data_IF_152292441975
#
_entry.id   IF_152292441975
#
_cell.length_a   1.000
_cell.length_b   1.000
_cell.length_c   1.000
_cell.angle_alpha   90.00
_cell.angle_beta   90.00
_cell.angle_gamma   90.00
#
_symmetry.space_group_name_H-M   'P 1'
#
loop_
_entity.id
_entity.type
_entity.pdbx_description
1 polymer ?
#
# COMPACT_ATOMS: atom_id res chain seq x y z
N UNK A 1 -6.12 1.32 23.65
CA UNK A 1 -5.82 2.11 22.92
C UNK A 1 -4.40 3.03 22.54
N UNK A 2 -3.42 2.75 23.59
CA UNK A 2 -2.53 3.29 23.81
C UNK A 2 -1.78 2.98 22.72
N UNK A 3 -1.52 1.50 22.78
CA UNK A 3 -0.85 0.51 22.26
C UNK A 3 -1.10 0.55 20.31
N UNK A 4 -1.98 0.28 19.68
CA UNK A 4 -2.50 0.52 18.98
C UNK A 4 -1.84 1.60 18.20
N UNK A 5 -2.03 2.85 19.05
CA UNK A 5 -1.77 3.99 18.62
C UNK A 5 -0.20 4.51 18.35
N UNK A 6 0.27 3.39 19.44
CA UNK A 6 2.12 3.76 19.30
C UNK A 6 2.63 2.70 17.99
N UNK A 7 1.80 1.07 17.91
CA UNK A 7 2.00 0.32 16.68
C UNK A 7 1.93 1.15 15.78
N UNK A 8 0.46 2.00 15.20
CA UNK A 8 -0.16 2.56 14.15
C UNK A 8 1.39 3.89 13.62
N UNK A 9 2.19 4.62 14.70
CA UNK A 9 3.13 5.52 14.60
C UNK A 9 4.43 4.57 14.17
N UNK A 10 5.08 4.01 14.51
CA UNK A 10 5.55 3.06 14.46
C UNK A 10 5.80 2.50 13.07
N UNK A 11 5.21 1.88 12.68
CA UNK A 11 4.51 1.84 10.99
C UNK A 11 4.32 2.77 10.24
N UNK A 12 3.75 4.25 10.67
CA UNK A 12 4.18 5.24 9.59
C UNK A 12 5.74 5.89 9.79
N UNK A 13 6.39 5.85 10.68
CA UNK A 13 8.16 5.94 10.68
C UNK A 13 8.15 5.02 9.76
N UNK A 14 8.58 3.74 10.22
CA UNK A 14 9.03 2.57 8.94
C UNK A 14 8.82 2.66 7.28
N UNK A 15 7.20 3.27 7.06
CA UNK A 15 6.93 2.81 5.86
C UNK A 15 7.40 4.34 5.30
N UNK A 16 7.63 5.33 6.07
CA UNK A 16 8.17 6.74 5.42
C UNK A 16 9.84 6.88 5.55
N UNK A 17 10.97 5.59 6.24
CA UNK A 17 11.95 5.80 6.09
C UNK A 17 12.04 4.47 4.88
N UNK A 18 11.39 3.68 4.93
CA UNK A 18 11.38 2.95 3.15
C UNK A 18 11.52 3.21 2.41
N UNK A 19 10.88 4.42 2.16
CA UNK A 19 11.17 5.45 0.87
C UNK A 19 12.67 5.84 -0.01
N UNK A 20 13.65 6.47 1.63
CA UNK A 20 14.82 6.45 1.36
C UNK A 20 15.66 5.15 0.77
N UNK A 21 15.67 3.74 0.97
CA UNK A 21 16.03 2.83 0.38
C UNK A 21 15.44 2.13 -1.42
N UNK A 22 14.34 2.38 -0.95
CA UNK A 22 13.27 2.26 -2.44
C UNK A 22 14.01 3.10 -3.53
N UNK A 23 14.30 4.84 -3.31
CA UNK A 23 14.92 5.39 -3.63
C UNK A 23 15.75 4.98 -4.45
N UNK A 24 17.23 4.66 -3.96
CA UNK A 24 18.66 4.13 -3.56
C UNK A 24 18.53 3.02 -4.78
N UNK A 25 17.59 2.27 -4.59
CA UNK A 25 17.52 0.62 -5.35
C UNK A 25 16.89 1.16 -6.68
N UNK A 26 16.47 2.55 -7.03
CA UNK A 26 15.80 2.73 -8.47
C UNK A 26 16.85 3.54 -9.20
N UNK A 27 18.15 3.52 -8.35
CA UNK A 27 19.39 4.20 -9.04
C UNK A 27 19.62 2.82 -10.01
N UNK A 28 19.79 1.61 -9.43
CA UNK A 28 20.32 0.51 -9.90
C UNK A 28 19.80 -0.67 -10.29
N UNK A 29 18.56 -0.96 -10.14
CA UNK A 29 17.66 -1.08 -10.94
C UNK A 29 15.93 -0.83 -11.43
N UNK A 30 15.37 -1.12 -11.95
CA UNK A 30 14.02 -0.56 -12.35
C UNK A 30 12.88 -0.60 -11.77
N UNK A 31 11.67 -0.25 -11.88
CA UNK A 31 10.66 -0.38 -10.69
C UNK A 31 10.25 -1.77 -10.68
N UNK A 32 9.86 -2.49 -11.90
CA UNK A 32 9.68 -4.19 -11.91
C UNK A 32 10.45 -4.47 -11.04
N UNK A 33 12.00 -4.75 -11.18
CA UNK A 33 12.85 -5.10 -10.48
C UNK A 33 13.10 -5.11 -9.10
N UNK A 34 12.52 -3.53 -8.90
CA UNK A 34 12.44 -3.22 -7.30
C UNK A 34 11.15 -3.60 -6.49
N UNK A 35 9.53 -3.88 -7.14
CA UNK A 35 8.67 -3.93 -7.02
C UNK A 35 8.86 -5.94 -6.81
N UNK A 36 9.60 -6.23 -7.20
CA UNK A 36 9.58 -8.36 -7.30
C UNK A 36 10.34 -8.13 -5.98
N UNK A 37 11.69 -7.41 -5.57
CA UNK A 37 12.93 -7.76 -4.49
C UNK A 37 12.23 -6.99 -2.95
N UNK A 38 11.00 -5.95 -3.72
CA UNK A 38 10.32 -5.35 -2.45
C UNK A 38 9.47 -6.53 -1.90
N UNK A 39 8.95 -7.51 -2.61
CA UNK A 39 7.57 -8.14 -2.12
C UNK A 39 8.94 -9.88 -2.00
N UNK A 40 9.17 -9.91 -2.19
CA UNK A 40 10.07 -11.36 -1.90
C UNK A 40 10.84 -10.83 -0.42
N UNK A 41 11.61 -9.98 -0.18
CA UNK A 41 11.66 -8.95 0.89
C UNK A 41 10.49 -9.68 2.23
N UNK A 42 9.74 -9.24 1.69
CA UNK A 42 8.38 -9.11 2.54
C UNK A 42 7.78 -11.04 2.80
N UNK A 43 7.65 -11.08 1.54
CA UNK A 43 7.49 -12.88 1.90
C UNK A 43 8.47 -13.24 2.72
N UNK A 44 9.84 -13.26 2.22
CA UNK A 44 10.86 -13.80 3.29
C UNK A 44 10.74 -13.92 4.78
N UNK A 45 10.10 -12.33 5.23
CA UNK A 45 10.19 -12.20 6.35
C UNK A 45 9.17 -12.89 7.28
N UNK A 46 8.10 -13.30 6.23
CA UNK A 46 6.59 -13.40 6.84
C UNK A 46 7.13 -14.83 7.33
N UNK A 47 7.70 -15.48 5.94
CA UNK A 47 7.88 -17.15 6.17
C UNK A 47 8.77 -17.36 6.97
N UNK A 48 9.90 -16.32 7.74
CA UNK A 48 11.39 -17.25 8.67
C UNK A 48 10.45 -16.19 9.79
N UNK A 49 9.19 -15.79 10.30
CA UNK A 49 8.10 -15.60 11.30
C UNK A 49 6.96 -16.66 11.31
N UNK A 50 6.65 -16.94 10.72
CA UNK A 50 5.66 -18.13 9.97
C UNK A 50 5.37 -18.77 11.66
N UNK A 51 6.45 -19.67 11.85
CA UNK A 51 6.26 -20.47 13.21
C UNK A 51 5.72 -19.64 14.47
N UNK A 52 5.69 -18.56 14.96
CA UNK A 52 5.10 -17.93 15.80
C UNK A 52 3.65 -17.56 15.89
N UNK A 53 3.02 -17.24 14.10
CA UNK A 53 1.63 -16.78 14.55
C UNK A 53 0.99 -17.71 13.48
N UNK A 54 1.52 -18.34 12.29
CA UNK A 54 0.84 -19.64 11.66
C UNK A 54 -0.02 -20.57 12.36
N UNK A 55 -1.20 -20.54 12.07
CA UNK A 55 -2.11 -21.77 12.29
C UNK A 55 -2.67 -22.36 11.47
N UNK A 56 -2.81 -24.11 11.40
CA UNK A 56 -3.65 -25.14 10.19
C UNK A 56 -5.01 -24.71 10.29
N UNK A 57 -5.49 -23.84 11.08
CA UNK A 57 -7.23 -23.19 11.06
C UNK A 57 -7.33 -22.15 10.19
N UNK A 58 -6.00 -21.58 9.96
CA UNK A 58 -6.39 -20.52 8.82
C UNK A 58 -6.15 -20.58 7.58
N UNK A 59 -6.06 -21.87 7.22
CA UNK A 59 -5.98 -22.03 5.94
C UNK A 59 -7.51 -22.45 5.69
N UNK A 60 -7.89 -21.91 3.95
CA UNK A 60 -8.84 -22.05 3.17
C UNK A 60 -10.38 -21.86 3.92
N UNK A 61 -10.12 -20.86 4.94
CA UNK A 61 -11.71 -20.46 5.53
C UNK A 61 -12.03 -19.75 4.53
N UNK A 62 -13.11 -18.73 4.82
CA UNK A 62 -13.41 -17.46 3.61
C UNK A 62 -12.32 -16.23 3.62
N UNK A 63 -12.02 -15.97 5.32
CA UNK A 63 -11.01 -14.95 4.80
C UNK A 63 -9.64 -14.81 4.37
N UNK A 64 -9.23 -16.50 4.05
CA UNK A 64 -7.87 -16.68 3.36
C UNK A 64 -8.50 -16.66 1.60
N UNK A 65 -9.68 -16.44 1.33
CA UNK A 65 -10.07 -16.08 -0.33
C UNK A 65 -9.91 -14.45 -0.39
N UNK A 66 -10.41 -14.13 0.92
CA UNK A 66 -10.27 -12.53 0.64
C UNK A 66 -8.92 -11.82 0.73
N UNK A 67 -7.84 -12.34 1.28
CA UNK A 67 -6.38 -12.34 1.43
C UNK A 67 -6.08 -12.69 -0.18
N UNK A 68 -6.53 -13.68 -0.57
CA UNK A 68 -5.79 -14.17 -1.72
C UNK A 68 -6.23 -13.41 -2.99
N UNK A 69 -7.65 -12.61 -2.78
CA UNK A 69 -8.05 -11.45 -3.58
C UNK A 69 -7.14 -10.37 -3.87
N UNK A 70 -7.09 -9.48 -1.93
CA UNK A 70 -6.02 -8.63 -2.31
C UNK A 70 -4.68 -8.56 -2.81
N UNK A 71 -4.04 -9.80 -2.46
CA UNK A 71 -3.18 -10.26 -3.32
C UNK A 71 -2.63 -10.17 -4.79
N UNK A 72 -3.45 -10.54 -5.40
CA UNK A 72 -3.83 -10.02 -6.81
C UNK A 72 -3.73 -8.65 -7.16
N UNK A 73 -4.30 -8.18 -6.35
CA UNK A 73 -4.14 -6.80 -7.01
C UNK A 73 -3.16 -6.00 -6.11
N UNK A 74 -2.77 -5.92 -4.89
CA UNK A 74 -1.94 -5.36 -3.89
C UNK A 74 -1.04 -6.59 -3.38
N UNK A 75 0.30 -6.88 -3.11
CA UNK A 75 1.05 -5.62 -3.21
C UNK A 75 1.68 -5.44 -4.98
N UNK A 76 1.31 -6.16 -5.89
CA UNK A 76 1.75 -6.37 -6.71
C UNK A 76 1.80 -5.08 -7.73
N UNK A 77 0.09 -4.29 -8.24
CA UNK A 77 0.32 -3.21 -9.10
C UNK A 77 0.34 -1.88 -7.81
N UNK A 78 0.31 -2.17 -6.70
CA UNK A 78 0.66 -0.68 -5.91
C UNK A 78 1.54 -0.87 -5.73
N UNK A 79 2.40 -1.28 -5.27
CA UNK A 79 4.09 -1.26 -5.15
C UNK A 79 4.83 -0.91 -6.78
N UNK A 80 4.91 -1.56 -7.71
CA UNK A 80 5.08 -1.28 -9.13
C UNK A 80 4.75 0.27 -9.50
N UNK A 81 2.92 0.54 -9.13
CA UNK A 81 3.34 1.95 -9.63
C UNK A 81 3.52 2.81 -8.78
N UNK A 82 3.99 3.16 -7.50
CA UNK A 82 4.62 3.59 -6.27
C UNK A 82 6.35 3.72 -7.31
N UNK A 83 6.57 2.76 -7.13
CA UNK A 83 7.84 2.76 -7.64
C UNK A 83 8.33 3.57 -8.95
N UNK A 84 7.17 3.29 -9.93
CA UNK A 84 7.30 3.65 -11.58
C UNK A 84 6.70 5.38 -11.10
N UNK A 85 6.05 5.94 -10.53
CA UNK A 85 6.22 7.11 -9.84
C UNK A 85 7.13 7.80 -9.35
N UNK A 86 7.83 7.39 -8.45
CA UNK A 86 9.16 7.77 -7.86
C UNK A 86 9.97 7.54 -8.74
N UNK A 87 10.21 6.90 -9.65
CA UNK A 87 10.90 7.47 -10.75
C UNK A 87 11.18 7.97 -11.43
N UNK A 88 9.80 8.76 -12.38
CA UNK A 88 9.62 9.61 -13.26
C UNK A 88 9.32 10.78 -12.95
N UNK A 89 8.83 11.16 -11.43
CA UNK A 89 8.40 11.99 -10.36
C UNK A 89 9.48 12.57 -9.01
N UNK A 90 10.03 11.65 -8.60
CA UNK A 90 10.70 11.83 -7.73
C UNK A 90 9.75 11.07 -6.34
N UNK A 91 10.53 11.02 -4.94
CA UNK A 91 9.87 10.16 -3.98
C UNK A 91 9.07 11.21 -3.58
N UNK A 92 9.27 12.94 -3.27
CA UNK A 92 8.61 13.96 -2.70
C UNK A 92 6.92 13.70 -3.43
N UNK A 93 7.08 13.43 -4.99
CA UNK A 93 5.79 13.33 -5.19
C UNK A 93 4.52 12.36 -5.28
N UNK A 94 5.53 11.12 -5.79
CA UNK A 94 5.07 10.20 -5.59
C UNK A 94 4.42 9.51 -3.58
N UNK A 95 5.17 10.09 -2.65
CA UNK A 95 4.92 10.00 -1.55
C UNK A 95 3.74 11.12 -0.70
N UNK A 96 3.30 12.26 -1.94
CA UNK A 96 2.34 12.99 -1.49
C UNK A 96 1.01 12.56 -2.08
N UNK A 97 1.54 11.76 -3.18
CA UNK A 97 -0.12 11.36 -3.46
C UNK A 97 -0.41 10.10 -3.44
N UNK A 98 0.68 9.21 -2.58
CA UNK A 98 0.15 8.16 -1.42
C UNK A 98 -0.23 8.06 -0.80
N UNK A 99 -0.28 9.48 0.25
CA UNK A 99 -0.72 10.27 1.62
C UNK A 99 -2.16 10.38 1.13
N UNK A 100 -2.56 10.38 -0.12
CA UNK A 100 -4.33 10.61 -0.45
C UNK A 100 -5.03 8.75 -0.45
N UNK A 101 -4.22 8.42 0.47
CA UNK A 101 -4.86 6.67 0.13
C UNK A 101 -5.99 6.45 1.73
N UNK A 102 -5.78 7.31 2.56
CA UNK A 102 -6.69 7.28 3.30
C UNK A 102 -8.70 8.00 2.71
N UNK A 103 -7.82 8.78 1.93
CA UNK A 103 -9.36 9.08 1.12
C UNK A 103 -9.83 8.23 0.82
N UNK A 104 -9.37 7.57 -0.29
CA UNK A 104 -9.67 6.22 -1.16
C UNK A 104 -10.52 5.60 -0.02
N UNK A 105 -9.83 4.98 0.64
CA UNK A 105 -10.35 3.96 1.88
C UNK A 105 -11.60 3.95 2.76
N UNK A 106 -11.42 5.70 2.95
CA UNK A 106 -12.73 5.98 3.32
C UNK A 106 -14.12 6.34 2.67
N UNK A 107 -13.75 6.52 1.17
CA UNK A 107 -15.25 6.41 -0.11
C UNK A 107 -15.22 5.03 -0.14
N UNK A 108 -14.43 4.24 -0.38
CA UNK A 108 -14.75 2.89 -0.46
C UNK A 108 -15.51 2.27 0.71
N UNK A 109 -14.81 2.33 2.08
CA UNK A 109 -15.81 2.38 3.26
C UNK A 109 -17.20 2.14 3.30
N UNK A 110 -17.25 3.62 2.62
CA UNK A 110 -18.88 4.00 3.12
C UNK A 110 -19.43 3.54 1.73
N UNK A 111 -19.22 2.91 0.62
CA UNK A 111 -19.73 2.49 -0.22
C UNK A 111 -19.62 0.63 -0.09
N UNK A 112 -18.96 -0.14 0.08
CA UNK A 112 -19.24 -0.95 0.38
C UNK A 112 -19.48 -1.48 1.57
N UNK A 113 -19.01 -1.09 2.91
CA UNK A 113 -19.55 -1.13 4.00
C UNK A 113 -20.69 -0.79 5.07
N UNK A 114 -21.16 0.01 4.03
CA UNK A 114 -22.03 1.47 4.72
C UNK A 114 -21.83 1.67 6.19
N UNK A 115 -20.34 2.51 5.97
CA UNK A 115 -19.96 2.79 7.28
C UNK A 115 -20.05 4.58 6.82
N UNK A 116 -20.59 5.08 8.29
CA UNK A 116 -21.04 6.40 8.35
C UNK A 116 -19.12 7.49 8.80
N UNK A 117 -19.12 8.49 8.22
CA UNK A 117 -17.68 9.03 8.33
C UNK A 117 -18.01 10.22 9.54
N UNK A 118 -17.35 9.51 10.65
CA UNK A 118 -17.43 10.71 11.73
C UNK A 118 -16.51 11.91 11.41
N UNK A 119 -17.10 12.90 11.88
CA UNK A 119 -16.67 14.50 11.72
C UNK A 119 -15.16 14.63 11.69
N UNK A 120 -14.67 13.69 13.12
CA UNK A 120 -13.22 13.78 13.41
C UNK A 120 -12.47 13.20 11.99
N UNK A 121 -12.81 11.49 11.11
CA UNK A 121 -12.28 11.09 10.28
C UNK A 121 -11.86 12.35 8.61
N UNK A 122 -13.51 13.01 8.68
CA UNK A 122 -13.36 14.26 7.14
C UNK A 122 -12.47 15.27 8.04
N UNK A 123 -12.33 15.77 8.89
CA UNK A 123 -11.48 17.16 9.20
C UNK A 123 -10.23 16.26 8.87
N UNK A 124 -9.64 15.61 9.95
CA UNK A 124 -8.56 14.68 9.94
C UNK A 124 -7.75 14.34 8.62
N UNK A 125 -8.74 14.04 7.35
CA UNK A 125 -8.25 13.57 5.98
C UNK A 125 -8.02 15.01 5.13
N UNK A 126 -8.77 15.51 5.23
CA UNK A 126 -8.57 17.22 4.83
C UNK A 126 -7.71 17.79 5.51
N UNK A 127 -7.50 18.05 6.88
CA UNK A 127 -5.67 18.46 7.08
C UNK A 127 -5.13 17.88 6.92
N UNK A 128 -4.74 16.38 6.86
CA UNK A 128 -3.43 15.69 6.25
C UNK A 128 -3.44 15.68 4.72
N UNK A 129 -4.37 16.02 4.01
CA UNK A 129 -4.47 16.71 2.14
C UNK A 129 -3.69 17.39 2.20
N UNK A 130 -4.52 18.55 3.06
CA UNK A 130 -4.05 20.10 2.86
C UNK A 130 -2.26 20.51 3.30
N UNK A 131 -1.90 19.28 4.27
CA UNK A 131 -0.70 19.33 4.67
C UNK A 131 0.64 18.60 3.55
N UNK A 132 0.07 17.93 3.17
CA UNK A 132 0.48 16.99 2.18
C UNK A 132 0.47 17.57 0.67
N UNK A 133 -0.59 18.41 0.17
CA UNK A 133 -0.43 19.14 -0.61
C UNK A 133 0.49 20.72 -0.20
N UNK A 134 0.36 21.02 0.76
CA UNK A 134 1.60 22.13 0.85
C UNK A 134 2.83 22.37 0.71
N UNK A 135 3.38 20.43 1.00
CA UNK A 135 4.62 20.01 0.90
C UNK A 135 5.36 19.89 -0.73
N UNK A 136 3.99 20.20 -1.65
CA UNK A 136 4.75 19.39 -3.23
C UNK A 136 4.15 20.50 -3.84
N UNK A 137 3.69 22.26 -3.22
CA UNK A 137 3.23 23.37 -3.79
C UNK A 137 4.72 23.49 -4.29
N UNK A 138 5.12 23.74 -5.89
CA UNK A 138 6.04 24.35 -5.89
C UNK A 138 5.82 25.73 -7.49
N UNK A 139 5.61 26.65 -6.43
CA UNK A 139 5.25 28.31 -7.59
C UNK A 139 6.26 28.03 -8.77
N UNK A 140 5.31 27.99 -10.20
CA UNK A 140 6.14 28.33 -11.50
C UNK A 140 6.84 27.27 -12.50
N UNK A 141 6.09 26.09 -12.26
CA UNK A 141 6.73 24.70 -12.50
C UNK A 141 5.50 23.90 -13.45
N UNK A 142 5.60 23.99 -14.13
CA UNK A 142 4.35 23.67 -15.32
C UNK A 142 4.46 22.46 -15.32
N UNK A 143 3.55 21.80 -15.43
CA UNK A 143 2.95 20.09 -15.23
C UNK A 143 3.40 19.33 -16.47
N UNK A 144 4.94 18.95 -16.50
CA UNK A 144 5.52 17.88 -17.82
C UNK A 144 4.65 16.94 -18.23
N UNK A 145 4.73 16.59 -19.50
CA UNK A 145 4.31 15.32 -19.70
C UNK A 145 4.53 13.90 -18.90
N UNK A 146 6.00 14.20 -18.40
CA UNK A 146 6.57 12.86 -17.72
C UNK A 146 5.48 13.08 -15.81
N UNK A 147 5.66 14.23 -15.79
CA UNK A 147 4.99 14.76 -14.52
C UNK A 147 3.78 13.93 -14.27
N UNK A 148 2.64 14.17 -15.38
CA UNK A 148 1.43 13.68 -15.74
C UNK A 148 1.06 12.51 -15.60
N UNK A 149 1.93 11.59 -16.13
CA UNK A 149 2.23 9.93 -16.32
C UNK A 149 1.96 9.84 -14.68
N UNK A 150 3.60 10.05 -14.31
CA UNK A 150 3.77 9.92 -12.90
C UNK A 150 2.61 10.33 -11.83
N UNK A 151 1.45 11.51 -12.14
CA UNK A 151 0.60 11.23 -11.05
C UNK A 151 -0.46 10.01 -11.31
N UNK A 152 -1.06 9.86 -12.51
CA UNK A 152 -1.56 9.20 -12.83
C UNK A 152 -0.82 7.58 -12.04
N UNK A 153 0.40 7.23 -12.59
CA UNK A 153 0.60 6.03 -11.50
C UNK A 153 0.52 5.81 -9.47
N UNK A 154 0.72 7.40 -9.34
CA UNK A 154 0.91 7.58 -7.89
C UNK A 154 -1.06 7.69 -7.51
N UNK A 155 -1.90 8.07 -8.07
CA UNK A 155 -3.13 8.09 -7.65
C UNK A 155 -4.07 6.70 -8.27
N UNK A 156 -3.52 6.10 -9.34
CA UNK A 156 -3.70 4.63 -9.25
C UNK A 156 -3.43 3.80 -8.17
N UNK A 157 -2.18 3.32 -7.85
CA UNK A 157 -1.55 3.28 -6.23
C UNK A 157 -2.56 3.22 -5.21
N UNK A 158 -2.31 4.83 -5.02
CA UNK A 158 -3.23 5.41 -3.52
C UNK A 158 -4.97 4.54 -3.88
N UNK A 159 -5.69 4.45 -5.22
CA UNK A 159 -6.91 3.91 -4.84
C UNK A 159 -6.57 2.49 -5.14
N UNK A 160 -5.91 1.98 -5.52
CA UNK A 160 -5.73 0.35 -5.08
C UNK A 160 -5.36 -0.04 -3.24
N UNK A 161 -4.29 1.09 -2.82
CA UNK A 161 -4.58 1.12 -1.55
C UNK A 161 -5.84 1.00 -0.56
N UNK A 162 -6.32 2.21 -1.10
CA UNK A 162 -7.78 2.61 -0.31
C UNK A 162 -8.66 1.45 -0.34
N UNK A 163 -9.06 0.77 -1.98
CA UNK A 163 -9.71 -0.27 -2.08
C UNK A 163 -9.27 -1.41 -0.99
N UNK A 164 -7.98 -1.56 -1.20
CA UNK A 164 -7.55 -2.79 -0.48
C UNK A 164 -7.57 -2.67 1.05
N UNK A 165 -7.25 -1.88 1.70
CA UNK A 165 -7.64 -1.13 3.31
C UNK A 165 -9.23 -1.87 3.83
N UNK A 166 -9.96 -1.25 2.86
CA UNK A 166 -11.53 -1.93 2.89
C UNK A 166 -11.58 -3.36 2.83
N UNK A 167 -11.37 -3.89 1.83
CA UNK A 167 -11.50 -5.74 1.21
C UNK A 167 -11.10 -6.11 2.39
N UNK A 168 -9.86 -5.64 2.62
CA UNK A 168 -8.89 -6.22 3.90
C UNK A 168 -9.55 -6.51 5.30
N UNK A 169 -10.29 -5.29 5.50
CA UNK A 169 -10.93 -5.21 6.60
C UNK A 169 -11.93 -6.36 6.73
N UNK A 170 -12.87 -7.12 5.66
CA UNK A 170 -13.61 -7.90 5.55
C UNK A 170 -12.98 -9.32 5.66
N UNK A 171 -11.89 -9.25 5.04
CA UNK A 171 -10.85 -10.56 5.42
C UNK A 171 -10.90 -10.76 6.94
N UNK A 172 -10.47 -9.66 7.26
CA UNK A 172 -10.11 -9.34 8.99
C UNK A 172 -11.11 -9.89 9.94
N UNK A 173 -11.96 -9.47 9.40
CA UNK A 173 -13.61 -9.74 10.34
C UNK A 173 -13.56 -11.22 10.19
N UNK A 174 -13.55 -11.89 8.91
CA UNK A 174 -13.62 -13.49 9.03
C UNK A 174 -12.22 -14.76 9.67
N UNK A 175 -11.03 -13.65 9.44
CA UNK A 175 -10.06 -14.10 10.03
C UNK A 175 -8.66 -13.15 10.52
N UNK A 176 -9.40 -13.19 11.84
CA UNK A 176 -8.73 -11.72 12.86
C UNK A 176 -6.92 -12.34 12.79
N UNK A 177 -6.70 -12.69 11.77
CA UNK A 177 -4.86 -12.92 11.34
C UNK A 177 -4.20 -11.81 10.80
N UNK A 178 -3.55 -10.53 11.40
CA UNK A 178 -2.90 -9.74 10.41
C UNK A 178 -1.53 -10.21 9.71
N UNK A 179 -0.94 -11.22 10.24
CA UNK A 179 0.10 -11.63 9.81
C UNK A 179 -0.02 -12.03 8.81
N UNK A 180 -1.37 -13.56 8.68
CA UNK A 180 -1.62 -14.34 7.75
C UNK A 180 -2.07 -13.64 6.27
N UNK A 181 -2.86 -12.71 6.80
CA UNK A 181 -3.23 -11.59 5.54
C UNK A 181 -1.99 -10.99 5.02
N UNK A 182 -1.17 -10.73 5.73
CA UNK A 182 0.01 -9.93 4.81
C UNK A 182 0.62 -11.33 4.18
N UNK A 183 0.64 -12.24 4.57
CA UNK A 183 1.66 -13.14 4.51
C UNK A 183 0.59 -14.14 2.88
N UNK A 184 -0.04 -13.91 2.79
CA UNK A 184 -1.13 -14.48 1.51
C UNK A 184 -0.96 -13.51 0.52
N UNK A 185 -1.41 -12.35 0.91
CA UNK A 185 -1.63 -11.30 0.07
C UNK A 185 -0.54 -10.87 -0.48
N UNK A 186 0.87 -11.14 -0.15
CA UNK A 186 2.02 -10.94 -0.82
C UNK A 186 2.89 -11.79 -1.20
N UNK A 187 2.26 -13.01 -1.00
CA UNK A 187 3.01 -14.43 -1.79
C UNK A 187 2.27 -14.21 -3.06
N UNK A 188 0.44 -14.13 -2.76
CA UNK A 188 -0.04 -14.38 -4.25
C UNK A 188 0.25 -13.38 -5.27
N UNK A 189 0.38 -11.97 -4.46
CA UNK A 189 1.25 -10.92 -5.33
C UNK A 189 2.96 -11.12 -6.18
N UNK A 190 3.77 -11.91 -5.31
CA UNK A 190 4.99 -12.00 -5.55
C UNK A 190 4.77 -12.86 -6.63
N UNK A 191 3.76 -14.05 -6.56
CA UNK A 191 3.49 -15.20 -7.89
C UNK A 191 3.08 -14.79 -9.01
N UNK A 192 2.06 -13.52 -8.79
CA UNK A 192 1.61 -12.93 -9.86
C UNK A 192 2.71 -11.74 -10.57
N UNK A 193 3.33 -11.59 -9.96
CA UNK A 193 4.73 -10.65 -10.46
C UNK A 193 5.67 -11.51 -11.61
N UNK A 194 5.77 -12.88 -10.92
CA UNK A 194 6.81 -13.38 -11.29
C UNK A 194 5.96 -14.32 -12.54
N UNK A 195 4.65 -14.57 -12.33
CA UNK A 195 4.09 -14.77 -13.97
C UNK A 195 4.10 -13.78 -15.07
N UNK A 196 3.76 -12.43 -14.48
CA UNK A 196 3.26 -11.35 -15.97
C UNK A 196 4.34 -10.95 -16.16
N UNK A 197 5.68 -10.88 -15.37
CA UNK A 197 6.94 -10.35 -16.03
C UNK A 197 7.91 -11.67 -17.06
N UNK A 198 7.57 -12.94 -16.90
CA UNK A 198 7.56 -14.51 -17.20
C UNK A 198 9.54 -13.97 -16.69
N UNK A 199 9.74 -13.95 -15.11
CA UNK A 199 11.07 -13.86 -14.43
C UNK A 199 11.44 -15.18 -13.99
#
# INVERSE_FOLDING_TARGET
MSASLGFAVAAALFFGLSAIPAKRGLSHADPQAGALISIAAVVATFSLTSPWWMQSSDWFGPGFWWFVATGLVNPMLSIYFTLESMNRAGVTVASTLAATSPLFAAFTAILLLGETMTTVIMVGTVVTMAGVMSLTWTPGTGVTRVMRIALVFATAASIIRGLVNTTGKIGLDLLPNAMMAGFLSYTVGGLGVLLIYRI
#
